data_IF_361249678496
#
_entry.id   IF_361249678496
#
_cell.length_a   1.000
_cell.length_b   1.000
_cell.length_c   1.000
_cell.angle_alpha   90.00
_cell.angle_beta   90.00
_cell.angle_gamma   90.00
#
_symmetry.space_group_name_H-M   'P 1'
#
loop_
_entity.id
_entity.type
_entity.pdbx_description
1 polymer ?
#
# COMPACT_ATOMS: atom_id res chain seq x y z
N UNK A 1 -10.39 -0.02 -4.43
CA UNK A 1 -9.07 -1.10 -3.42
C UNK A 1 -9.66 -2.50 -2.49
N UNK A 2 -11.09 -2.63 -2.57
CA UNK A 2 -11.26 -4.11 -1.99
C UNK A 2 -11.78 -4.60 -2.85
N UNK A 3 -11.98 -4.34 -4.58
CA UNK A 3 -12.13 -5.50 -5.59
C UNK A 3 -10.96 -6.07 -5.68
N UNK A 4 -9.71 -5.14 -5.69
CA UNK A 4 -8.53 -5.13 -6.43
C UNK A 4 -7.91 -6.21 -5.14
N UNK A 5 -8.00 -6.34 -3.88
CA UNK A 5 -8.11 -7.09 -3.04
C UNK A 5 -8.36 -8.43 -2.89
N UNK A 6 -9.61 -8.59 -3.68
CA UNK A 6 -10.40 -9.67 -3.75
C UNK A 6 -10.13 -10.53 -4.72
N UNK A 7 -9.24 -9.81 -5.80
CA UNK A 7 -8.58 -10.13 -7.01
C UNK A 7 -7.25 -10.56 -6.92
N UNK A 8 -6.75 -9.86 -6.39
CA UNK A 8 -5.25 -10.00 -6.04
C UNK A 8 -4.71 -11.49 -6.12
N UNK A 9 -3.74 -11.25 -7.35
CA UNK A 9 -2.52 -12.58 -7.54
C UNK A 9 -1.30 -12.41 -6.79
N UNK A 10 -0.44 -13.70 -6.42
CA UNK A 10 0.61 -14.33 -5.82
C UNK A 10 1.83 -13.15 -6.39
N UNK A 11 1.42 -12.70 -7.27
CA UNK A 11 2.22 -11.81 -8.11
C UNK A 11 2.30 -10.30 -7.69
N UNK A 12 1.21 -9.72 -7.37
CA UNK A 12 0.90 -8.72 -7.13
C UNK A 12 0.72 -8.54 -5.68
N UNK A 13 1.16 -7.30 -5.21
CA UNK A 13 0.95 -6.65 -3.64
C UNK A 13 0.58 -5.28 -3.52
N UNK A 14 -0.16 -5.47 -2.39
CA UNK A 14 -0.86 -4.37 -1.74
C UNK A 14 0.57 -3.80 -0.57
N UNK A 15 0.39 -2.20 -0.88
CA UNK A 15 1.67 -1.76 -0.10
C UNK A 15 0.29 -0.43 0.51
N UNK A 16 1.09 -0.63 2.33
CA UNK A 16 0.04 0.69 3.03
C UNK A 16 1.32 1.49 3.47
N UNK A 17 1.77 3.06 2.58
CA UNK A 17 2.76 3.83 3.05
C UNK A 17 2.45 4.79 4.04
N UNK A 18 1.71 4.66 5.18
CA UNK A 18 1.41 5.15 6.08
C UNK A 18 2.50 4.94 7.22
N UNK A 19 2.24 5.99 8.39
CA UNK A 19 3.37 4.99 9.31
C UNK A 19 3.20 4.16 10.09
N UNK A 20 4.36 2.97 10.25
CA UNK A 20 4.61 2.18 10.83
C UNK A 20 3.43 2.12 12.35
N UNK A 21 2.84 3.20 13.12
CA UNK A 21 1.89 3.34 14.18
C UNK A 21 0.61 3.24 13.50
N UNK A 22 0.05 3.83 12.31
CA UNK A 22 -1.04 3.97 11.17
C UNK A 22 -1.12 2.11 11.06
N UNK A 23 -0.67 1.27 10.19
CA UNK A 23 -0.54 0.18 10.34
C UNK A 23 -0.89 -0.76 11.15
N UNK A 24 -0.03 -0.13 12.58
CA UNK A 24 -0.29 -1.40 13.39
C UNK A 24 -1.66 -1.27 13.97
N UNK A 25 -2.04 -0.26 13.98
CA UNK A 25 -3.81 -0.29 14.56
C UNK A 25 -5.21 -0.49 13.71
N UNK A 26 -4.44 -0.27 12.24
CA UNK A 26 -5.39 -0.99 11.48
C UNK A 26 -4.81 -0.92 9.96
N UNK A 27 -4.72 -2.38 9.11
CA UNK A 27 -4.54 -1.72 8.03
C UNK A 27 -5.61 -2.49 6.89
N UNK A 28 -5.43 -3.18 5.67
CA UNK A 28 -6.22 -3.71 4.76
C UNK A 28 -5.39 -4.89 4.47
N UNK A 29 -6.06 -5.95 5.24
CA UNK A 29 -5.42 -7.41 5.34
C UNK A 29 -4.84 -7.30 4.02
N UNK A 30 -3.33 -8.23 4.31
CA UNK A 30 -2.45 -9.00 2.97
C UNK A 30 -1.58 -7.44 2.65
N UNK A 31 -1.52 -6.21 2.63
CA UNK A 31 -0.69 -5.11 2.64
C UNK A 31 0.48 -5.63 3.56
N UNK A 32 1.62 -4.99 2.76
CA UNK A 32 2.78 -4.73 3.47
C UNK A 32 3.52 -3.06 3.39
N UNK A 33 3.65 -2.55 4.96
CA UNK A 33 4.19 -1.44 5.50
C UNK A 33 5.15 -1.13 4.86
N UNK A 34 5.45 -0.05 3.75
CA UNK A 34 6.27 0.48 2.97
C UNK A 34 6.22 1.82 3.33
N UNK A 35 6.37 2.81 4.66
CA UNK A 35 6.19 4.17 5.11
C UNK A 35 6.67 5.00 4.35
N UNK A 36 5.72 5.97 4.17
CA UNK A 36 6.90 7.16 3.00
C UNK A 36 7.87 7.40 3.95
N UNK A 37 9.37 7.82 3.01
CA UNK A 37 10.36 8.32 3.94
C UNK A 37 11.14 7.47 3.72
N UNK A 38 10.94 5.76 4.12
CA UNK A 38 11.61 4.66 3.88
C UNK A 38 11.49 3.92 2.83
N UNK A 39 10.77 4.31 1.73
CA UNK A 39 10.43 3.30 0.54
C UNK A 39 11.88 2.95 -0.20
N UNK A 40 13.35 3.95 0.07
CA UNK A 40 14.21 2.88 -0.10
C UNK A 40 14.64 1.84 -0.07
N UNK A 41 14.76 1.06 1.23
CA UNK A 41 14.62 0.48 1.56
C UNK A 41 14.04 -0.87 0.89
N UNK A 42 13.04 -0.83 0.22
CA UNK A 42 11.67 -1.38 -0.40
C UNK A 42 12.06 -1.70 -1.86
N UNK A 43 12.67 -1.07 -2.52
CA UNK A 43 13.01 -0.91 -3.61
C UNK A 43 13.14 -2.07 -4.48
N UNK A 44 14.20 -3.08 -4.15
CA UNK A 44 14.60 -4.13 -4.96
C UNK A 44 13.57 -5.18 -4.81
N UNK A 45 12.94 -5.35 -3.78
CA UNK A 45 11.82 -6.09 -2.80
C UNK A 45 10.34 -5.62 -4.21
N UNK A 46 9.90 -4.43 -4.32
CA UNK A 46 8.94 -4.07 -4.74
C UNK A 46 9.15 -4.27 -6.25
N UNK A 47 10.32 -4.61 -7.22
CA UNK A 47 10.40 -4.51 -8.61
C UNK A 47 10.19 -5.86 -8.81
N UNK A 48 10.12 -7.03 -7.82
CA UNK A 48 10.18 -8.54 -8.50
C UNK A 48 8.48 -8.63 -8.14
N UNK A 49 7.59 -8.08 -8.13
CA UNK A 49 6.12 -8.17 -8.33
C UNK A 49 5.70 -7.64 -9.73
N UNK A 50 4.43 -7.86 -10.16
CA UNK A 50 3.96 -7.86 -11.52
C UNK A 50 3.76 -6.35 -11.12
N UNK A 51 2.49 -6.13 -10.13
CA UNK A 51 1.89 -5.10 -9.85
C UNK A 51 1.65 -4.93 -8.35
N UNK A 52 2.48 -3.92 -7.82
CA UNK A 52 2.26 -3.07 -6.55
C UNK A 52 1.25 -1.81 -6.31
N UNK A 53 0.07 -1.89 -5.74
CA UNK A 53 -1.01 -1.08 -5.53
C UNK A 53 -0.68 -0.68 -3.97
N UNK A 54 -0.20 0.78 -4.31
CA UNK A 54 0.05 1.76 -2.95
C UNK A 54 -1.34 2.67 -2.66
N UNK A 55 -1.61 2.53 -1.75
CA UNK A 55 -2.59 3.06 -0.55
C UNK A 55 -2.05 4.03 0.83
N UNK A 56 -2.93 4.69 1.01
CA UNK A 56 -2.88 5.47 2.28
C UNK A 56 -3.71 5.96 2.81
N UNK A 57 -3.91 7.03 4.02
CA UNK A 57 -5.38 7.35 4.40
C UNK A 57 -6.28 7.75 3.72
N UNK A 58 -6.06 8.86 2.57
CA UNK A 58 -6.68 9.88 1.42
C UNK A 58 -6.25 9.61 -0.48
N UNK A 59 -5.08 8.81 -0.04
CA UNK A 59 -4.62 9.23 -1.34
C UNK A 59 -2.97 9.95 -1.67
N UNK A 60 -3.05 11.04 -0.53
CA UNK A 60 -1.92 11.90 -0.66
C UNK A 60 -0.63 11.70 -0.72
N UNK A 61 -0.31 10.52 0.42
CA UNK A 61 1.07 9.87 0.74
C UNK A 61 1.35 8.86 -0.07
N UNK A 62 0.27 7.89 -0.64
CA UNK A 62 0.29 7.44 -2.18
C UNK A 62 1.01 8.13 -3.07
N UNK A 63 0.60 9.07 -3.51
CA UNK A 63 1.18 9.54 -4.68
C UNK A 63 1.80 10.15 -4.33
N UNK A 64 2.69 10.62 -3.58
CA UNK A 64 4.04 10.94 -2.95
C UNK A 64 4.83 9.90 -3.34
N UNK A 65 4.94 8.44 -2.69
CA UNK A 65 5.52 7.87 -2.58
C UNK A 65 5.60 6.92 -4.46
N UNK A 66 4.30 6.89 -4.57
CA UNK A 66 4.22 6.53 -6.34
C UNK A 66 4.99 7.33 -7.16
N UNK A 67 5.52 9.13 -7.39
CA UNK A 67 5.96 9.90 -7.66
C UNK A 67 7.88 9.39 -7.35
N UNK A 68 8.03 9.56 -6.39
CA UNK A 68 9.38 9.43 -5.85
C UNK A 68 9.70 7.50 -6.20
N UNK A 69 9.12 6.81 -6.40
CA UNK A 69 9.56 5.21 -6.65
C UNK A 69 9.50 5.20 -8.26
N UNK A 70 8.91 5.47 -8.93
CA UNK A 70 8.60 6.03 -10.48
C UNK A 70 9.95 6.56 -11.13
N UNK A 71 10.50 7.88 -10.80
CA UNK A 71 11.46 8.09 -10.75
C UNK A 71 12.67 7.38 -10.66
N UNK A 72 12.87 6.28 -9.74
CA UNK A 72 13.87 5.62 -9.58
C UNK A 72 13.63 4.24 -10.36
N UNK A 73 12.54 4.74 -11.53
CA UNK A 73 12.68 3.33 -12.26
C UNK A 73 11.52 2.24 -12.42
N UNK A 74 10.81 2.05 -10.89
CA UNK A 74 9.75 1.27 -11.14
C UNK A 74 8.38 1.74 -11.68
N UNK A 75 8.14 0.91 -12.86
CA UNK A 75 6.93 0.96 -13.86
C UNK A 75 6.03 0.28 -13.33
N UNK A 76 5.64 -0.64 -12.22
CA UNK A 76 4.64 -1.83 -11.75
C UNK A 76 3.84 -0.85 -10.78
N UNK A 77 4.04 0.27 -10.09
CA UNK A 77 3.08 0.71 -9.28
C UNK A 77 1.67 1.22 -9.94
N UNK A 78 0.81 1.38 -8.87
CA UNK A 78 -0.68 1.50 -9.73
C UNK A 78 -1.05 2.36 -7.83
N UNK A 79 -1.21 3.89 -8.04
CA UNK A 79 -1.58 4.20 -6.80
C UNK A 79 -3.10 4.60 -7.09
N UNK A 80 -3.51 4.22 -5.38
CA UNK A 80 -4.47 4.57 -5.20
C UNK A 80 -4.98 6.03 -4.76
N UNK A 81 -4.90 6.80 -5.20
CA UNK A 81 -4.59 8.40 -5.18
C UNK A 81 -6.30 8.97 -4.95
N UNK A 82 -7.59 8.40 -5.14
CA UNK A 82 -9.00 8.86 -4.62
C UNK A 82 -9.30 8.65 -3.69
N UNK A 83 -8.76 7.18 -2.76
CA UNK A 83 -9.42 6.50 -1.43
C UNK A 83 -8.15 6.09 -0.85
N UNK A 84 -8.65 5.46 0.26
CA UNK A 84 -7.80 4.47 0.83
C UNK A 84 -8.31 4.36 2.25
N UNK A 85 -7.61 4.36 3.37
CA UNK A 85 -7.79 3.45 4.14
C UNK A 85 -8.99 4.46 5.40
N UNK A 86 -9.37 5.55 5.52
CA UNK A 86 -10.27 6.58 5.24
C UNK A 86 -11.74 5.70 4.76
N UNK A 87 -11.77 5.24 3.54
CA UNK A 87 -12.95 5.06 2.66
C UNK A 87 -13.37 3.59 3.74
N UNK A 88 -12.08 2.76 3.55
CA UNK A 88 -11.89 1.51 3.75
C UNK A 88 -12.78 0.97 5.21
N UNK A 89 -12.72 1.81 6.14
CA UNK A 89 -13.19 1.88 7.55
C UNK A 89 -14.44 2.02 7.34
N UNK A 90 -14.51 3.33 6.77
CA UNK A 90 -16.16 3.20 6.67
C UNK A 90 -16.63 2.78 5.82
N UNK A 91 -16.33 1.93 4.99
CA UNK A 91 -17.44 0.90 4.21
C UNK A 91 -17.10 -0.43 5.26
N UNK A 92 -16.52 -0.40 6.18
CA UNK A 92 -16.93 -1.70 6.79
C UNK A 92 -16.58 -2.64 7.06
N UNK A 93 -15.24 -2.62 5.79
CA UNK A 93 -14.27 -3.78 5.17
C UNK A 93 -13.20 -4.38 6.29
N UNK A 94 -12.98 -5.73 6.31
CA UNK A 94 -11.78 -6.07 7.34
C UNK A 94 -10.52 -5.67 7.43
N UNK A 95 -10.25 -5.39 8.35
CA UNK A 95 -8.77 -4.98 8.80
C UNK A 95 -8.00 -6.18 9.82
N UNK A 96 -6.67 -5.53 9.13
CA UNK A 96 -5.76 -6.26 10.37
C UNK A 96 -5.46 -5.41 11.14
N UNK A 97 -4.64 -5.85 12.36
CA UNK A 97 -4.09 -5.02 13.43
C UNK A 97 -2.81 -5.66 13.74
N UNK A 98 -1.71 -4.61 14.33
CA UNK A 98 -0.15 -5.47 14.42
C UNK A 98 0.67 -5.07 13.41
N UNK A 99 1.76 -4.81 13.50
CA UNK A 99 3.31 -4.92 12.62
C UNK A 99 3.55 -5.85 11.82
N UNK A 100 2.72 -7.15 12.33
CA UNK A 100 3.13 -8.08 11.15
C UNK A 100 2.25 -8.26 9.76
N UNK A 101 1.27 -8.31 10.16
CA UNK A 101 0.36 -7.44 9.09
C UNK A 101 -0.67 -8.31 8.59
N UNK A 102 -0.16 -9.48 8.28
CA UNK A 102 -0.70 -10.49 7.21
C UNK A 102 -2.10 -11.20 7.99
#
# INVERSE_FOLDING_TARGET
LHLILGMLKPEERVVDVRTPGEYAMAHVPKSLNVPMGGEQEFIEELRNYDKVYLYCHSGRRAQTVYTILSRQGLDNLVCICSSGMADWIASGFPVNRGEAGF
#
